data_IF_544457314173
#
_entry.id   IF_544457314173
#
_cell.length_a   1.000
_cell.length_b   1.000
_cell.length_c   1.000
_cell.angle_alpha   90.00
_cell.angle_beta   90.00
_cell.angle_gamma   90.00
#
_symmetry.space_group_name_H-M   'P 1'
#
loop_
_entity.id
_entity.type
_entity.pdbx_description
1 polymer ?
#
# COMPACT_ATOMS: atom_id res chain seq x y z
N UNK A 1 -26.67 15.17 -13.73
CA UNK A 1 -25.13 15.15 -13.82
C UNK A 1 -24.49 13.74 -12.52
N UNK A 2 -24.34 13.14 -12.74
CA UNK A 2 -23.94 11.79 -11.74
C UNK A 2 -22.66 12.68 -11.01
N UNK A 3 -22.80 12.77 -9.55
CA UNK A 3 -21.80 12.92 -8.91
C UNK A 3 -20.83 11.72 -8.96
N UNK A 4 -20.06 11.69 -9.21
CA UNK A 4 -19.13 10.66 -9.32
C UNK A 4 -18.67 11.04 -7.52
N UNK A 5 -19.11 9.90 -6.90
CA UNK A 5 -18.74 9.77 -5.68
C UNK A 5 -17.70 9.21 -5.44
N UNK A 6 -16.07 10.36 -5.55
CA UNK A 6 -14.78 9.69 -4.71
C UNK A 6 -14.90 8.98 -3.80
N UNK A 7 -14.88 7.82 -3.68
CA UNK A 7 -14.86 6.84 -2.38
C UNK A 7 -13.30 6.83 -1.79
N UNK A 8 -13.56 7.72 -0.93
CA UNK A 8 -12.26 7.51 0.32
C UNK A 8 -12.17 6.23 0.76
N UNK A 9 -11.16 6.21 0.48
CA UNK A 9 -10.44 4.93 0.95
C UNK A 9 -9.36 5.25 2.41
N UNK A 10 -9.74 4.03 3.40
CA UNK A 10 -9.02 4.53 4.58
C UNK A 10 -8.11 2.83 4.58
N UNK A 11 -7.31 2.45 4.54
CA UNK A 11 -6.11 1.09 4.13
C UNK A 11 -4.96 1.17 4.89
N UNK A 12 -4.50 -0.40 5.53
CA UNK A 12 -3.37 -0.16 5.74
C UNK A 12 -1.60 0.10 5.18
N UNK A 13 -1.33 0.88 4.35
CA UNK A 13 -0.06 1.30 3.93
C UNK A 13 1.16 0.72 4.19
N UNK A 14 1.80 0.08 2.86
CA UNK A 14 2.87 -0.45 3.04
C UNK A 14 4.14 0.18 1.98
N UNK A 15 5.08 0.58 2.85
CA UNK A 15 6.19 1.01 1.83
C UNK A 15 7.32 0.48 1.31
N UNK A 16 7.20 1.25 0.59
CA UNK A 16 8.09 0.43 -1.05
C UNK A 16 9.23 1.37 -1.18
N UNK A 17 10.57 0.12 -1.00
CA UNK A 17 11.63 1.32 -1.15
C UNK A 17 12.45 0.94 -2.54
N UNK A 18 12.35 0.31 -3.07
CA UNK A 18 12.95 -0.44 -4.03
C UNK A 18 12.39 -0.29 -5.26
N UNK A 19 11.30 -0.43 -5.41
CA UNK A 19 10.05 -0.53 -6.29
C UNK A 19 9.25 0.41 -6.46
N UNK A 20 8.56 0.86 -7.27
CA UNK A 20 7.05 1.32 -7.48
C UNK A 20 6.19 0.52 -8.32
N UNK A 21 4.98 0.42 -7.94
CA UNK A 21 3.80 -0.42 -8.30
C UNK A 21 2.84 0.46 -9.26
N UNK A 22 2.24 0.26 -10.35
CA UNK A 22 1.54 0.71 -11.16
C UNK A 22 0.01 0.04 -11.29
N UNK A 23 -0.43 0.73 -11.57
CA UNK A 23 -1.79 0.00 -12.01
C UNK A 23 -2.00 -1.32 -13.15
N UNK A 24 -2.71 -2.89 -12.88
CA UNK A 24 -2.41 -3.41 -13.77
C UNK A 24 -1.12 -4.79 -13.52
N UNK A 25 -0.04 -3.85 -12.95
CA UNK A 25 1.14 -4.93 -12.27
C UNK A 25 0.63 -5.53 -11.76
N UNK A 26 1.02 -6.53 -11.60
CA UNK A 26 1.35 -7.88 -10.85
C UNK A 26 2.75 -7.98 -10.38
N UNK A 27 3.17 -7.98 -9.10
CA UNK A 27 4.41 -8.50 -8.76
C UNK A 27 4.67 -8.90 -7.56
N UNK A 28 5.88 -10.22 -7.41
CA UNK A 28 5.72 -10.36 -5.40
C UNK A 28 6.25 -9.67 -5.01
N UNK A 29 6.47 -9.00 -3.41
CA UNK A 29 6.89 -8.28 -3.08
C UNK A 29 7.56 -9.02 -1.30
N UNK A 30 8.71 -8.98 -0.79
CA UNK A 30 8.83 -9.49 -0.07
C UNK A 30 9.07 -8.45 1.15
N UNK A 31 8.34 -8.83 2.43
CA UNK A 31 8.25 -8.02 3.68
C UNK A 31 9.10 -9.17 4.91
N UNK A 32 9.38 -8.20 5.82
CA UNK A 32 10.42 -8.82 6.43
C UNK A 32 10.27 -7.77 8.19
N UNK A 33 9.50 -6.03 7.87
CA UNK A 33 9.76 -5.46 8.70
C UNK A 33 8.46 -5.71 9.30
N UNK A 34 7.98 -5.61 11.25
CA UNK A 34 7.23 -5.69 11.68
C UNK A 34 5.88 -5.11 11.54
N UNK A 35 6.16 -3.39 11.20
CA UNK A 35 5.09 -2.70 10.90
C UNK A 35 4.47 -3.08 9.60
N UNK A 36 4.99 -3.48 8.67
CA UNK A 36 4.74 -4.15 7.30
C UNK A 36 4.16 -5.24 7.34
N UNK A 37 4.52 -6.34 8.23
CA UNK A 37 4.20 -7.62 8.72
C UNK A 37 2.44 -7.42 8.74
N UNK A 38 2.25 -6.50 10.06
CA UNK A 38 1.07 -5.86 10.58
C UNK A 38 0.01 -5.39 9.69
N UNK A 39 0.52 -4.60 8.73
CA UNK A 39 -0.49 -4.08 7.79
C UNK A 39 -0.50 -4.74 6.69
N UNK A 40 0.01 -6.30 6.32
CA UNK A 40 -0.29 -7.11 5.75
C UNK A 40 -1.65 -8.03 6.38
N UNK A 41 -1.54 -8.45 7.35
CA UNK A 41 -1.89 -9.33 8.56
C UNK A 41 -3.40 -8.53 8.72
N UNK A 42 -3.63 -7.01 8.43
CA UNK A 42 -4.78 -5.97 8.84
C UNK A 42 -5.46 -6.07 7.58
N UNK A 43 -5.08 -6.23 6.34
CA UNK A 43 -5.57 -6.17 5.12
C UNK A 43 -6.09 -7.65 4.86
N UNK A 44 -5.30 -8.81 5.38
CA UNK A 44 -6.15 -9.97 4.78
C UNK A 44 -7.12 -10.10 6.07
N UNK A 45 -7.83 -9.78 7.00
CA UNK A 45 -8.87 -9.63 8.10
C UNK A 45 -10.00 -8.39 6.99
N UNK A 46 -9.57 -7.88 6.23
CA UNK A 46 -10.95 -6.53 5.81
C UNK A 46 -10.63 -7.41 4.18
N UNK A 47 -10.57 -6.66 3.60
CA UNK A 47 -11.14 -6.49 1.42
C UNK A 47 -9.67 -6.89 1.10
N UNK A 48 -8.63 -7.13 1.65
CA UNK A 48 -7.21 -7.44 1.42
C UNK A 48 -6.60 -6.45 0.31
N UNK A 49 -7.25 -5.15 0.34
CA UNK A 49 -6.89 -4.02 -0.43
C UNK A 49 -5.68 -3.54 0.67
N UNK A 50 -4.42 -3.02 -0.08
CA UNK A 50 -3.53 -2.18 0.83
C UNK A 50 -3.27 -1.08 -0.12
N UNK A 51 -2.43 -0.26 0.37
CA UNK A 51 -2.19 0.94 -0.25
C UNK A 51 -0.29 0.76 -0.02
N UNK A 52 0.09 0.85 -1.61
CA UNK A 52 1.23 0.56 -1.50
C UNK A 52 2.02 1.78 -1.94
N UNK A 53 3.02 2.55 -0.64
CA UNK A 53 3.43 4.01 -1.07
C UNK A 53 4.77 3.86 -1.46
N UNK A 54 5.54 4.72 -2.37
CA UNK A 54 7.28 4.66 -2.30
C UNK A 54 7.79 5.83 -1.04
N UNK A 55 8.94 4.97 -0.40
CA UNK A 55 9.51 6.28 0.15
C UNK A 55 10.45 7.36 -0.67
N UNK A 56 10.77 8.35 -0.33
CA UNK A 56 11.26 9.65 -0.32
C UNK A 56 12.60 9.20 -0.55
N UNK A 57 13.37 8.59 0.56
CA UNK A 57 14.49 7.90 0.61
C UNK A 57 14.74 6.36 1.39
N UNK A 58 15.36 5.76 0.13
CA UNK A 58 15.93 4.46 0.30
C UNK A 58 16.58 4.19 2.01
N UNK A 59 17.14 5.24 2.35
CA UNK A 59 18.08 5.19 3.16
C UNK A 59 17.41 4.72 5.02
N UNK A 60 15.72 4.67 4.98
CA UNK A 60 15.08 4.67 5.87
C UNK A 60 14.56 3.40 6.00
N UNK A 61 14.89 3.13 7.38
CA UNK A 61 14.41 1.68 7.47
C UNK A 61 12.82 1.49 8.42
N UNK A 62 12.56 2.60 9.39
CA UNK A 62 11.29 2.95 9.57
C UNK A 62 10.55 4.14 9.35
N UNK A 63 10.21 4.48 8.12
CA UNK A 63 10.32 5.95 7.30
C UNK A 63 8.65 6.32 8.10
N UNK A 64 8.38 7.26 8.59
CA UNK A 64 7.40 7.75 8.97
C UNK A 64 6.46 8.65 8.03
N UNK A 65 4.91 8.93 8.26
CA UNK A 65 3.94 9.64 7.08
C UNK A 65 4.88 10.86 6.50
N UNK A 66 5.76 11.36 6.92
CA UNK A 66 6.62 12.87 6.54
C UNK A 66 7.97 11.97 5.60
N UNK A 67 8.10 10.97 5.79
CA UNK A 67 9.15 10.24 4.62
C UNK A 67 8.64 9.43 3.23
N UNK A 68 7.08 9.62 3.20
CA UNK A 68 6.08 8.91 2.59
C UNK A 68 5.84 9.86 0.99
N UNK A 69 5.94 9.68 -0.20
CA UNK A 69 5.43 9.87 -0.74
C UNK A 69 3.66 10.45 -0.99
N UNK A 70 3.12 11.80 -1.51
CA UNK A 70 1.43 11.70 -1.24
C UNK A 70 0.88 10.91 -2.41
N UNK A 71 1.18 10.13 -3.36
CA UNK A 71 0.94 9.22 -4.14
C UNK A 71 1.33 8.11 -4.06
N UNK A 72 0.44 7.05 -4.09
CA UNK A 72 0.53 5.79 -4.19
C UNK A 72 -0.29 4.96 -4.85
N UNK A 73 -0.37 3.90 -4.66
CA UNK A 73 -0.87 2.62 -5.79
C UNK A 73 -2.05 1.51 -4.71
N UNK A 74 -3.40 1.97 -4.68
CA UNK A 74 -4.40 1.05 -4.90
C UNK A 74 -3.42 -0.10 -5.23
N UNK A 75 -3.12 -1.43 -4.15
CA UNK A 75 -3.55 -2.74 -4.73
C UNK A 75 -4.03 -3.83 -3.52
N UNK A 76 -3.98 -4.82 -4.56
CA UNK A 76 -5.06 -5.97 -3.90
C UNK A 76 -3.97 -6.94 -3.52
N UNK A 77 -4.03 -7.79 -2.49
CA UNK A 77 -2.97 -8.67 -2.05
C UNK A 77 -3.71 -10.04 -2.32
N UNK A 78 -3.01 -11.04 -3.15
CA UNK A 78 -3.79 -12.10 -4.38
C UNK A 78 -3.33 -13.16 -3.75
N UNK A 79 -1.76 -13.45 -3.12
CA UNK A 79 -1.46 -14.77 -2.50
C UNK A 79 -0.46 -13.99 -1.33
N UNK A 80 -0.75 -14.89 -0.25
CA UNK A 80 0.14 -14.57 0.89
C UNK A 80 0.70 -16.16 1.00
N UNK A 81 2.51 -15.85 0.87
CA UNK A 81 3.35 -17.48 1.49
C UNK A 81 4.42 -16.74 2.45
N UNK A 82 4.13 -17.26 3.87
CA UNK A 82 5.03 -17.66 5.23
C UNK A 82 6.81 -18.26 4.67
N UNK A 83 7.51 -17.73 4.67
CA UNK A 83 8.91 -17.96 4.29
C UNK A 83 9.61 -18.67 5.73
N UNK A 84 10.47 -19.76 5.57
CA UNK A 84 10.79 -20.33 6.71
C UNK A 84 11.85 -19.90 7.45
N UNK A 85 12.58 -18.89 6.91
CA UNK A 85 12.96 -17.30 7.80
C UNK A 85 12.42 -16.30 8.37
N UNK A 86 11.35 -16.39 8.38
CA UNK A 86 10.13 -15.73 9.13
C UNK A 86 10.02 -14.26 8.09
N UNK A 87 10.08 -14.37 7.31
CA UNK A 87 9.64 -13.44 6.11
C UNK A 87 8.95 -13.72 5.22
N UNK A 88 7.83 -12.59 4.72
CA UNK A 88 6.18 -13.19 3.86
C UNK A 88 7.02 -12.65 2.63
N UNK A 89 6.35 -13.60 1.56
CA UNK A 89 6.61 -13.00 0.55
C UNK A 89 5.51 -13.10 -0.35
N UNK A 90 4.67 -12.06 -0.53
CA UNK A 90 3.40 -11.51 -0.88
C UNK A 90 3.11 -11.68 -2.81
N UNK A 91 2.27 -11.91 -3.00
CA UNK A 91 1.83 -11.27 -4.49
C UNK A 91 0.90 -10.30 -4.48
N UNK A 92 0.77 -9.28 -5.31
CA UNK A 92 -0.28 -7.97 -5.18
C UNK A 92 -0.17 -7.56 -6.60
N UNK A 93 -1.28 -7.17 -6.76
CA UNK A 93 -1.89 -6.33 -8.14
C UNK A 93 -2.28 -5.13 -7.83
N UNK A 94 -1.77 -4.10 -8.58
CA UNK A 94 -1.74 -2.45 -8.65
C UNK A 94 -3.38 -2.32 -9.34
N UNK A 95 -4.32 -1.79 -8.42
CA UNK A 95 -5.53 -1.39 -9.33
C UNK A 95 -5.82 -0.22 -9.69
N UNK A 96 -4.92 0.92 -8.77
CA UNK A 96 -5.47 2.33 -9.34
C UNK A 96 -4.33 3.10 -8.64
N UNK A 97 -3.87 4.57 -9.73
CA UNK A 97 -3.44 5.00 -8.42
C UNK A 97 -4.37 5.96 -7.33
N UNK A 98 -3.87 6.47 -6.05
CA UNK A 98 -4.30 7.37 -4.91
C UNK A 98 -3.36 8.10 -4.77
N UNK A 99 -4.54 9.19 -4.67
CA UNK A 99 -3.82 10.51 -3.77
C UNK A 99 -3.90 10.45 -2.64
N UNK A 100 -2.63 10.09 -1.26
CA UNK A 100 -2.45 9.97 -0.28
C UNK A 100 -2.82 11.35 0.29
N UNK A 101 -4.08 11.57 1.12
CA UNK A 101 -4.44 13.00 1.63
C UNK A 101 -3.88 12.93 3.12
N UNK A 102 -3.74 11.66 4.18
CA UNK A 102 -2.90 11.70 5.49
C UNK A 102 -2.55 10.16 5.83
N UNK A 103 -1.55 9.91 6.74
CA UNK A 103 -0.63 8.70 6.94
C UNK A 103 -1.03 8.70 8.26
N UNK A 104 -1.20 7.86 9.07
CA UNK A 104 -1.01 7.96 10.48
C UNK A 104 -0.40 6.43 11.22
N UNK A 105 -0.05 6.34 11.87
CA UNK A 105 0.24 5.13 12.89
C UNK A 105 -0.66 4.42 13.40
N UNK A 106 -1.12 3.14 12.89
CA UNK A 106 -2.63 2.58 14.08
C UNK A 106 -2.43 1.32 13.97
N UNK A 107 -2.25 0.94 15.51
CA UNK A 107 -2.00 -0.76 15.66
C UNK A 107 -0.92 -1.15 15.49
N UNK A 108 0.18 -0.86 14.99
CA UNK A 108 1.71 -1.03 15.19
C UNK A 108 1.62 -1.14 13.40
N UNK A 109 1.04 -0.78 12.72
CA UNK A 109 0.87 -0.38 11.17
C UNK A 109 0.86 0.74 10.85
N UNK A 110 1.51 1.21 9.42
CA UNK A 110 0.90 2.55 8.76
C UNK A 110 -0.97 2.76 7.91
N UNK A 111 -1.15 3.81 8.57
CA UNK A 111 -2.63 3.31 7.93
C UNK A 111 -3.15 4.41 6.44
N UNK A 112 -3.37 4.56 5.97
CA UNK A 112 -3.66 5.91 4.75
C UNK A 112 -4.79 6.05 4.39
N UNK A 113 -5.02 7.37 4.55
CA UNK A 113 -6.81 7.53 4.07
C UNK A 113 -6.21 8.31 2.84
N UNK A 114 -6.91 8.26 1.26
CA UNK A 114 -6.82 9.16 0.30
C UNK A 114 -7.77 8.53 -0.50
N UNK A 115 -7.86 9.23 -1.98
CA UNK A 115 -9.08 8.79 -2.95
C UNK A 115 -7.78 8.70 -4.14
N UNK A 116 -9.04 7.56 -4.53
CA UNK A 116 -8.70 7.39 -6.40
C UNK A 116 -8.40 8.49 -7.31
N UNK A 117 -7.75 8.65 -8.15
CA UNK A 117 -6.82 9.32 -9.02
C UNK A 117 -7.79 8.54 -10.34
N UNK A 118 -8.71 9.52 -11.24
CA UNK A 118 -9.63 9.06 -12.16
C UNK A 118 -8.02 9.20 -13.07
N UNK A 119 -8.04 7.82 -14.10
CA UNK A 119 -7.13 7.86 -15.62
C UNK A 119 -7.91 8.60 -16.61
N UNK A 120 -7.68 9.87 -16.50
CA UNK A 120 -8.31 10.32 -18.16
C UNK A 120 -7.16 9.05 -19.18
N UNK A 121 -8.76 8.66 -19.84
CA UNK A 121 -8.20 7.75 -20.78
C UNK A 121 -8.04 8.69 -22.37
N UNK A 122 -7.06 9.02 -22.66
CA UNK A 122 -7.03 10.18 -23.69
C UNK A 122 -6.93 9.39 -25.19
#
# INVERSE_FOLDING_TARGET
MAQSQTEVLDLPVLPLRDVVVFPHMVIPLFVGRDKSMQALERAMEADKRILLVAQKSAETDDPAAADLYTVGTLAQVLQLLKLPDGTIKVLVEGLARVAVDKIREQDGALQGAGTELESEES
#
